data_IF_007195541658
#
_entry.id   IF_007195541658
#
_cell.length_a   1.000
_cell.length_b   1.000
_cell.length_c   1.000
_cell.angle_alpha   90.00
_cell.angle_beta   90.00
_cell.angle_gamma   90.00
#
_symmetry.space_group_name_H-M   'P 1'
#
loop_
_entity.id
_entity.type
_entity.pdbx_description
1 polymer ?
#
# COMPACT_ATOMS: atom_id res chain seq x y z
N UNK A 1 -12.17 -3.61 -10.78
CA UNK A 1 -10.72 -3.38 -10.70
C UNK A 1 -9.73 -3.24 -12.51
N UNK A 2 -9.56 -1.81 -12.55
CA UNK A 2 -8.83 -1.78 -13.47
C UNK A 2 -7.50 -1.99 -14.07
N UNK A 3 -7.32 -2.34 -15.10
CA UNK A 3 -5.88 -3.36 -14.84
C UNK A 3 -4.75 -2.32 -15.77
N UNK A 4 -3.70 -2.26 -15.14
CA UNK A 4 -2.44 -1.44 -15.41
C UNK A 4 -2.55 -1.07 -16.77
N UNK A 5 -2.53 -2.42 -17.69
CA UNK A 5 -3.03 -1.94 -19.15
C UNK A 5 -3.81 -1.12 -19.77
N UNK A 6 -4.78 -1.01 -19.02
CA UNK A 6 -5.99 -0.57 -19.89
C UNK A 6 -5.80 1.15 -19.08
N UNK A 7 -5.15 1.42 -17.57
CA UNK A 7 -4.72 2.83 -17.32
C UNK A 7 -4.01 3.28 -18.30
N UNK A 8 -3.24 2.44 -18.96
CA UNK A 8 -1.62 3.28 -19.58
C UNK A 8 -2.13 3.70 -21.03
N UNK A 9 -3.45 3.23 -21.44
CA UNK A 9 -3.89 3.44 -22.57
C UNK A 9 -4.50 4.90 -22.50
N UNK A 10 -4.33 5.71 -21.30
CA UNK A 10 -5.55 6.71 -21.19
C UNK A 10 -4.28 7.92 -20.00
N UNK A 11 -3.17 7.08 -19.49
CA UNK A 11 -2.81 7.67 -18.50
C UNK A 11 -1.35 7.82 -19.05
N UNK A 12 -0.47 8.69 -20.08
CA UNK A 12 0.83 8.42 -19.78
C UNK A 12 1.71 8.49 -18.72
N UNK A 13 1.43 8.82 -17.52
CA UNK A 13 2.23 8.44 -16.33
C UNK A 13 1.88 7.13 -15.74
N UNK A 14 1.19 6.25 -16.43
CA UNK A 14 1.51 4.74 -15.60
C UNK A 14 2.64 4.21 -15.79
N UNK A 15 2.56 3.61 -14.70
CA UNK A 15 3.57 2.64 -14.51
C UNK A 15 3.62 1.59 -15.57
N UNK A 16 4.72 0.94 -16.14
CA UNK A 16 4.91 -0.06 -16.80
C UNK A 16 3.68 -1.52 -16.58
N UNK A 17 3.15 -1.92 -17.51
CA UNK A 17 2.38 -3.00 -17.09
C UNK A 17 3.54 -4.63 -16.49
N UNK A 18 4.83 -4.28 -17.43
CA UNK A 18 5.65 -5.31 -17.44
C UNK A 18 7.56 -4.97 -16.86
N UNK A 19 8.12 -5.58 -16.99
CA UNK A 19 9.52 -5.15 -16.79
C UNK A 19 10.27 -4.50 -15.38
N UNK A 20 11.35 -4.35 -15.12
CA UNK A 20 12.13 -3.84 -13.94
C UNK A 20 10.83 -2.67 -13.47
N UNK A 21 10.74 -1.54 -13.72
CA UNK A 21 9.80 -0.69 -13.65
C UNK A 21 8.80 -0.83 -13.47
N UNK A 22 8.04 -2.19 -13.83
CA UNK A 22 6.76 -2.32 -13.51
C UNK A 22 5.60 -1.96 -12.55
N UNK A 23 4.26 -1.58 -12.77
CA UNK A 23 3.71 -1.17 -11.22
C UNK A 23 3.84 -2.59 -10.73
N UNK A 24 4.12 -2.46 -9.30
CA UNK A 24 4.26 -2.83 -7.68
C UNK A 24 2.99 -3.67 -7.84
N UNK A 25 2.20 -3.02 -7.93
CA UNK A 25 0.23 -3.50 -8.20
C UNK A 25 0.32 -4.87 -9.11
N UNK A 26 1.19 -5.18 -9.43
CA UNK A 26 0.71 -6.72 -10.14
C UNK A 26 1.18 -7.55 -9.25
N UNK A 27 1.98 -7.33 -8.43
CA UNK A 27 2.82 -8.33 -6.86
C UNK A 27 1.73 -8.12 -5.81
N UNK A 28 0.32 -7.31 -5.61
CA UNK A 28 -0.03 -6.92 -4.47
C UNK A 28 -1.02 -6.10 -4.59
N UNK A 29 -1.61 -5.20 -3.64
CA UNK A 29 -2.59 -4.40 -3.54
C UNK A 29 -1.88 -2.95 -2.92
N UNK A 30 -2.33 -1.78 -3.80
CA UNK A 30 -2.19 -0.35 -3.23
C UNK A 30 -3.33 0.21 -2.42
N UNK A 31 -3.42 1.02 -1.39
CA UNK A 31 -4.39 1.63 -1.00
C UNK A 31 -4.28 2.61 -0.49
N UNK A 32 -4.60 3.87 0.01
CA UNK A 32 -4.82 4.99 0.42
C UNK A 32 -5.51 5.18 1.61
N UNK A 33 -4.81 5.72 2.97
CA UNK A 33 -6.01 5.37 4.37
C UNK A 33 -5.04 7.31 4.63
N UNK A 34 -6.80 8.08 4.29
CA UNK A 34 -6.84 9.33 4.55
C UNK A 34 -6.50 9.64 6.37
N UNK A 35 -5.88 10.78 6.79
CA UNK A 35 -5.34 11.14 7.93
C UNK A 35 -6.59 11.79 8.48
N UNK A 36 -7.23 12.48 7.58
CA UNK A 36 -8.34 13.61 8.02
C UNK A 36 -9.46 13.45 8.83
N UNK A 37 -9.72 11.94 9.32
CA UNK A 37 -10.80 11.88 10.55
C UNK A 37 -9.89 11.50 11.40
N UNK A 38 -8.76 10.97 11.58
CA UNK A 38 -7.94 10.59 12.67
C UNK A 38 -7.42 11.79 13.31
N UNK A 39 -7.34 11.34 14.90
CA UNK A 39 -6.86 11.90 16.22
C UNK A 39 -5.38 11.63 15.72
N UNK A 40 -4.84 12.53 16.75
CA UNK A 40 -3.06 12.37 16.70
C UNK A 40 -2.67 11.34 17.03
N UNK A 41 -3.40 10.62 18.15
CA UNK A 41 -3.49 8.82 18.85
C UNK A 41 -3.54 7.76 17.74
N UNK A 42 -4.67 8.32 16.63
CA UNK A 42 -4.75 7.17 15.77
C UNK A 42 -4.00 7.61 14.53
N UNK A 43 -3.58 8.18 14.52
CA UNK A 43 -2.44 8.54 13.34
C UNK A 43 -0.86 7.68 14.25
N UNK A 44 -0.70 7.89 15.46
CA UNK A 44 0.55 7.36 15.88
C UNK A 44 0.48 5.41 15.88
N UNK A 45 -0.94 5.20 16.48
CA UNK A 45 -1.31 4.12 16.28
C UNK A 45 -0.79 3.18 15.05
N UNK A 46 -1.85 3.96 13.95
CA UNK A 46 -1.75 3.69 12.51
C UNK A 46 -0.23 3.50 12.06
N UNK A 47 0.62 4.64 12.53
CA UNK A 47 2.32 4.60 12.60
C UNK A 47 2.83 3.30 12.84
N UNK A 48 2.54 3.06 14.22
CA UNK A 48 2.95 1.66 14.64
C UNK A 48 2.74 0.73 14.22
N UNK A 49 1.20 -0.05 13.74
CA UNK A 49 1.03 -1.09 12.71
C UNK A 49 1.81 -1.19 11.27
N UNK A 50 1.46 0.01 10.85
CA UNK A 50 2.53 0.01 9.37
C UNK A 50 3.80 -0.31 9.44
N UNK A 51 4.54 0.50 10.56
CA UNK A 51 6.24 0.08 10.78
C UNK A 51 6.11 -1.33 11.17
N UNK A 52 5.47 -1.86 11.90
CA UNK A 52 5.40 -3.86 12.48
C UNK A 52 5.45 -4.16 11.15
N UNK A 53 4.51 -4.16 10.15
CA UNK A 53 3.92 -5.17 9.04
C UNK A 53 5.01 -4.73 7.72
N UNK A 54 5.77 -3.49 8.06
CA UNK A 54 6.88 -3.64 7.34
C UNK A 54 7.85 -3.87 7.72
N UNK A 55 8.52 -3.94 8.91
CA UNK A 55 9.28 -4.30 9.47
C UNK A 55 9.65 -6.34 8.98
N UNK A 56 8.39 -6.83 9.04
CA UNK A 56 8.49 -8.28 8.61
C UNK A 56 8.14 -8.51 7.17
N UNK A 57 8.32 -7.11 6.86
CA UNK A 57 8.22 -7.44 4.95
C UNK A 57 6.93 -7.51 4.42
N UNK A 58 5.90 -7.57 4.91
CA UNK A 58 4.00 -7.85 4.49
C UNK A 58 3.56 -7.02 3.79
N UNK A 59 4.26 -5.35 3.94
CA UNK A 59 3.94 -3.93 3.63
C UNK A 59 5.31 -3.20 3.15
N UNK A 60 4.70 -2.12 2.34
CA UNK A 60 5.80 -1.15 2.30
C UNK A 60 4.53 0.02 2.38
N UNK A 61 4.79 1.10 3.34
CA UNK A 61 3.95 2.08 3.63
C UNK A 61 5.23 3.14 3.49
N UNK A 62 4.43 4.26 3.62
CA UNK A 62 5.02 5.86 2.77
C UNK A 62 3.76 6.91 3.87
N UNK A 63 4.56 7.56 4.40
CA UNK A 63 3.58 9.02 5.06
C UNK A 63 3.58 9.89 3.91
N UNK A 64 2.45 10.17 3.51
CA UNK A 64 2.59 11.22 2.61
C UNK A 64 2.05 12.54 3.36
N UNK A 65 3.06 13.39 3.28
CA UNK A 65 2.55 15.37 4.27
C UNK A 65 2.05 16.21 3.15
N UNK A 66 1.57 15.77 1.73
CA UNK A 66 1.24 17.20 1.16
C UNK A 66 -0.49 16.29 1.22
N UNK A 67 -0.59 14.97 0.78
CA UNK A 67 -2.15 14.66 0.72
C UNK A 67 -1.74 13.53 1.85
N UNK A 68 -2.34 13.97 3.40
CA UNK A 68 -2.31 13.92 4.31
C UNK A 68 -3.07 12.63 4.40
N UNK A 69 -2.64 11.28 4.02
CA UNK A 69 -2.60 10.02 3.52
C UNK A 69 -1.56 9.22 3.82
N UNK A 70 -1.49 8.10 4.57
CA UNK A 70 -0.73 6.54 4.68
C UNK A 70 -0.52 5.93 3.09
N UNK A 71 0.51 6.20 2.19
CA UNK A 71 0.06 5.36 1.09
C UNK A 71 0.97 4.25 0.96
N UNK A 72 -0.02 2.73 1.47
CA UNK A 72 0.12 1.74 1.64
C UNK A 72 0.18 0.54 0.21
N UNK A 73 1.59 -0.16 0.28
CA UNK A 73 1.66 -1.09 -0.60
C UNK A 73 1.42 -2.43 -0.26
N UNK A 74 0.78 -3.60 0.03
CA UNK A 74 0.37 -4.89 0.21
C UNK A 74 1.32 -5.76 -0.38
N UNK A 75 2.13 -6.85 0.06
CA UNK A 75 2.28 -7.79 -0.65
C UNK A 75 1.61 -8.64 -0.76
N UNK A 76 1.75 -9.70 -1.42
CA UNK A 76 0.82 -11.39 -1.73
C UNK A 76 1.31 -12.13 -0.24
N UNK A 77 2.43 -12.28 0.59
CA UNK A 77 2.80 -12.84 1.46
C UNK A 77 1.80 -12.37 2.64
N UNK A 78 1.28 -11.47 2.83
CA UNK A 78 0.20 -10.79 3.70
C UNK A 78 -0.87 -11.57 4.37
N UNK A 79 -1.44 -12.39 3.37
CA UNK A 79 -2.24 -13.60 4.04
C UNK A 79 -1.69 -14.50 4.95
N UNK A 80 -0.43 -14.82 5.05
CA UNK A 80 0.31 -15.26 6.08
C UNK A 80 0.41 -14.73 7.63
N UNK A 81 0.01 -13.55 7.51
CA UNK A 81 0.77 -12.75 8.76
C UNK A 81 -0.94 -13.34 9.14
N UNK A 82 -2.06 -12.81 8.02
CA UNK A 82 -3.96 -13.16 8.53
C UNK A 82 -4.32 -14.31 9.36
N UNK A 83 -3.36 -15.30 8.42
CA UNK A 83 -3.39 -16.93 8.99
C UNK A 83 -2.68 -16.95 10.02
N UNK A 84 -1.65 -16.40 10.57
CA UNK A 84 -0.85 -16.47 12.39
C UNK A 84 -1.99 -15.91 13.39
N UNK A 85 -3.05 -14.85 12.79
CA UNK A 85 -4.03 -14.41 13.66
C UNK A 85 -5.11 -14.72 13.99
N UNK A 86 -5.57 -16.16 12.86
CA UNK A 86 -6.28 -16.84 13.22
C UNK A 86 -6.78 -17.91 14.18
N UNK A 87 -5.23 -18.29 15.05
CA UNK A 87 -4.23 -18.94 15.70
C UNK A 87 -4.66 -18.34 17.25
#
# INVERSE_FOLDING_TARGET
MESQIALARRNGNAAKAFGRLRSSHLTGATLDISKHSMTAAEQRWMRNVLFSLRRAGYLYAIEEFQQPTFHVMIFRNYLDYVASMAR
#
